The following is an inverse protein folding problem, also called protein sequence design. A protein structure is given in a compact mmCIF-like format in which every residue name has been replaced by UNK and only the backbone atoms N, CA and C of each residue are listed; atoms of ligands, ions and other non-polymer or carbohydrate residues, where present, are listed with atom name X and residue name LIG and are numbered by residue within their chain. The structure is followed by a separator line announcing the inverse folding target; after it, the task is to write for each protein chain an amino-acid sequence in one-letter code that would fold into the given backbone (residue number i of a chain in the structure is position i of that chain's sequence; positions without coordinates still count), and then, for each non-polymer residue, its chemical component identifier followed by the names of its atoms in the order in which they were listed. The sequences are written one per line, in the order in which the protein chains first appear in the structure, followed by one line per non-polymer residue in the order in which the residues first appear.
data_IF_178077408133
#
_entry.id   IF_178077408133
#
_cell.length_a   1.000
_cell.length_b   1.000
_cell.length_c   1.000
_cell.angle_alpha   90.00
_cell.angle_beta   90.00
_cell.angle_gamma   90.00
#
_symmetry.space_group_name_H-M   'P 1'
#
loop_
_entity.id
_entity.type
_entity.pdbx_description
1 polymer ?
#
# COMPACT_ATOMS: atom_id res chain seq x y z
N UNK A 1 8.13 -6.65 -45.67
CA UNK A 1 9.84 -5.87 -44.62
C UNK A 1 9.29 -4.38 -44.03
N UNK A 2 9.61 -4.22 -42.47
CA UNK A 2 9.17 -2.63 -42.16
C UNK A 2 10.23 -2.03 -42.11
N UNK A 3 10.46 -1.13 -42.59
CA UNK A 3 11.97 0.10 -42.21
C UNK A 3 12.02 0.65 -41.17
N UNK A 4 12.60 1.41 -40.30
CA UNK A 4 12.95 2.35 -39.67
C UNK A 4 12.64 3.63 -39.58
N UNK A 5 11.48 4.41 -39.16
CA UNK A 5 10.93 5.62 -39.16
C UNK A 5 12.62 6.02 -38.90
N UNK A 6 13.03 6.05 -37.70
CA UNK A 6 14.10 7.09 -37.57
C UNK A 6 15.34 6.89 -38.02
N UNK A 7 15.75 6.22 -38.43
CA UNK A 7 17.10 5.42 -39.36
C UNK A 7 17.11 4.52 -40.63
N UNK A 8 16.06 4.75 -41.11
CA UNK A 8 16.00 3.62 -42.34
C UNK A 8 16.21 2.81 -42.63
N UNK A 9 16.87 1.75 -41.44
CA UNK A 9 17.26 0.34 -41.31
C UNK A 9 16.36 -0.85 -41.37
N UNK A 10 16.24 -1.77 -42.44
CA UNK A 10 15.18 -2.79 -42.34
C UNK A 10 15.14 -3.46 -41.21
N UNK A 11 14.16 -3.77 -40.41
CA UNK A 11 13.57 -4.84 -39.50
C UNK A 11 13.10 -5.88 -39.74
N UNK A 12 14.19 -7.03 -39.55
CA UNK A 12 14.20 -8.01 -40.06
C UNK A 12 13.58 -8.84 -38.95
N UNK A 13 13.53 -8.50 -38.04
CA UNK A 13 12.59 -9.56 -36.89
C UNK A 13 11.36 -8.71 -36.03
N UNK A 14 11.57 -7.70 -35.48
CA UNK A 14 10.93 -7.02 -34.87
C UNK A 14 10.74 -5.78 -34.25
N UNK A 15 9.95 -5.03 -34.99
CA UNK A 15 10.22 -3.33 -34.55
C UNK A 15 9.06 -2.84 -33.41
N UNK A 16 9.68 -2.15 -32.74
CA UNK A 16 9.46 -2.11 -31.38
C UNK A 16 8.25 -0.17 -31.71
N UNK A 17 7.28 -0.37 -31.16
CA UNK A 17 6.38 1.06 -31.72
C UNK A 17 6.58 2.08 -30.31
N UNK A 18 7.25 3.11 -30.96
CA UNK A 18 7.58 4.30 -29.81
C UNK A 18 6.52 5.67 -30.41
N UNK A 19 6.59 6.33 -29.31
CA UNK A 19 5.61 7.86 -29.46
C UNK A 19 7.22 8.57 -29.85
N UNK A 20 7.39 9.39 -30.48
CA UNK A 20 8.50 10.64 -31.42
C UNK A 20 7.61 11.56 -31.37
N UNK A 21 7.37 12.92 -30.74
CA UNK A 21 6.82 13.76 -30.82
C UNK A 21 5.18 13.53 -31.31
N UNK A 22 5.04 13.11 -30.23
CA UNK A 22 3.39 12.63 -30.65
C UNK A 22 2.72 11.61 -31.12
N UNK A 23 3.45 11.32 -32.44
CA UNK A 23 3.42 10.36 -33.43
C UNK A 23 3.80 9.17 -32.97
N UNK A 24 2.67 8.24 -33.18
CA UNK A 24 3.01 6.85 -33.02
C UNK A 24 4.18 5.80 -34.46
N UNK A 25 5.30 5.65 -34.40
CA UNK A 25 6.53 4.84 -35.14
C UNK A 25 6.94 3.84 -34.88
N UNK A 26 7.11 2.96 -36.15
CA UNK A 26 7.76 1.36 -36.07
C UNK A 26 9.37 1.97 -35.96
N UNK A 27 10.17 1.51 -35.20
CA UNK A 27 11.75 1.67 -35.00
C UNK A 27 12.46 0.59 -34.36
N UNK A 28 13.51 0.40 -35.21
CA UNK A 28 14.57 -0.88 -34.38
C UNK A 28 14.68 -0.69 -33.36
N UNK A 29 15.41 -1.52 -32.36
CA UNK A 29 15.63 -2.14 -30.89
C UNK A 29 16.51 -0.69 -30.76
N UNK A 30 17.52 -0.27 -31.60
CA UNK A 30 18.12 0.65 -31.12
C UNK A 30 17.88 2.12 -30.81
N UNK A 31 16.73 2.17 -31.95
CA UNK A 31 16.19 3.66 -32.17
C UNK A 31 14.94 3.69 -30.89
N UNK A 32 14.84 2.74 -30.62
CA UNK A 32 13.20 2.81 -29.28
C UNK A 32 13.83 2.81 -28.18
N UNK A 33 15.00 3.24 -27.80
CA UNK A 33 15.71 3.70 -27.05
C UNK A 33 15.49 5.53 -26.62
N UNK A 34 15.07 6.33 -27.91
CA UNK A 34 15.33 7.11 -28.08
C UNK A 34 13.53 7.98 -27.84
N UNK A 35 12.75 6.85 -27.81
CA UNK A 35 11.24 7.23 -27.89
C UNK A 35 11.03 7.02 -26.78
N UNK A 36 9.65 7.37 -26.26
CA UNK A 36 8.92 6.81 -25.26
C UNK A 36 8.00 5.37 -25.59
N UNK A 37 8.81 3.97 -25.24
CA UNK A 37 8.16 2.91 -25.92
C UNK A 37 6.59 2.68 -25.42
N UNK A 38 5.61 1.95 -26.67
CA UNK A 38 4.81 1.76 -26.15
C UNK A 38 4.61 0.82 -25.03
N UNK A 39 4.32 0.59 -23.79
CA UNK A 39 4.44 -0.32 -22.74
C UNK A 39 3.78 -1.15 -23.04
N UNK A 40 4.00 -1.99 -23.40
CA UNK A 40 3.23 -3.14 -23.91
C UNK A 40 2.09 -3.79 -22.46
N UNK A 41 1.21 -3.30 -22.37
CA UNK A 41 0.31 -3.65 -20.98
C UNK A 41 0.23 -5.56 -21.49
N UNK A 42 1.14 -6.73 -21.61
CA UNK A 42 1.06 -7.37 -21.56
C UNK A 42 0.88 -8.33 -20.35
N UNK A 43 -0.63 -8.13 -20.53
CA UNK A 43 -0.81 -9.10 -19.30
C UNK A 43 -0.35 -8.87 -18.01
N UNK A 44 -1.23 -7.98 -17.04
CA UNK A 44 -1.44 -7.95 -15.60
C UNK A 44 -1.99 -9.37 -15.74
N UNK A 45 -1.92 -10.90 -15.36
CA UNK A 45 -2.27 -11.64 -15.90
C UNK A 45 -3.61 -11.48 -14.34
N UNK A 46 -4.45 -11.52 -14.93
CA UNK A 46 -6.22 -11.48 -14.31
C UNK A 46 -6.03 -12.62 -12.98
N UNK A 47 -5.44 -12.17 -12.00
CA UNK A 47 -5.69 -12.73 -10.65
C UNK A 47 -7.56 -12.35 -10.64
N UNK A 48 -7.73 -13.68 -10.12
CA UNK A 48 -9.41 -13.40 -10.16
C UNK A 48 -9.93 -12.63 -9.36
N UNK A 49 -10.24 -11.60 -9.70
CA UNK A 49 -10.83 -10.14 -9.35
C UNK A 49 -10.97 -10.79 -8.38
N UNK A 50 -9.57 -9.98 -7.37
CA UNK A 50 -10.03 -9.69 -5.33
C UNK A 50 -11.62 -8.83 -5.65
N UNK A 51 -12.60 -9.48 -4.68
CA UNK A 51 -14.03 -9.19 -4.59
C UNK A 51 -13.10 -7.85 -4.22
N UNK A 52 -13.45 -6.15 -4.03
CA UNK A 52 -13.09 -5.53 -3.76
C UNK A 52 -13.66 -6.31 -2.34
N UNK A 53 -12.19 -6.42 -1.16
CA UNK A 53 -12.82 -7.31 0.22
C UNK A 53 -13.59 -5.85 0.86
N UNK A 54 -14.73 -5.96 0.71
CA UNK A 54 -15.81 -5.03 1.60
C UNK A 54 -14.77 -4.51 2.76
N UNK A 55 -14.68 -3.37 2.79
CA UNK A 55 -14.08 -2.96 4.19
C UNK A 55 -15.10 -2.80 4.74
N UNK A 56 -15.22 -3.73 5.49
CA UNK A 56 -15.83 -4.26 6.55
C UNK A 56 -15.71 -2.50 7.77
N UNK A 57 -16.30 -1.92 7.50
CA UNK A 57 -16.41 -0.57 8.00
C UNK A 57 -16.12 -1.29 9.56
N UNK A 58 -15.02 -1.00 10.61
CA UNK A 58 -14.46 -1.11 11.47
C UNK A 58 -15.62 -0.79 12.50
N UNK A 59 -16.41 -1.72 12.70
CA UNK A 59 -17.70 -2.08 13.55
C UNK A 59 -17.32 -0.52 14.34
N UNK A 60 -18.65 0.13 14.36
CA UNK A 60 -18.46 1.15 15.30
C UNK A 60 -18.24 0.05 16.77
N UNK A 61 -17.53 0.44 17.90
CA UNK A 61 -17.51 0.20 19.03
C UNK A 61 -18.47 0.62 19.42
N UNK A 62 -19.59 -0.39 19.78
CA UNK A 62 -20.85 0.14 20.73
C UNK A 62 -20.31 -0.66 21.72
N UNK A 63 -20.28 0.55 22.73
CA UNK A 63 -19.82 0.21 24.52
C UNK A 63 -21.15 -0.48 24.58
N UNK A 64 -21.66 -1.27 24.52
CA UNK A 64 -22.71 -1.64 24.93
C UNK A 64 -22.00 -2.33 26.88
N UNK A 65 -23.60 -2.10 27.93
CA UNK A 65 -22.98 -2.42 29.49
C UNK A 65 -23.00 -3.08 29.62
N UNK A 66 -23.01 -4.71 28.73
CA UNK A 66 -22.29 -6.01 28.61
C UNK A 66 -20.43 -5.92 28.77
N UNK A 67 -19.99 -5.10 28.31
CA UNK A 67 -18.87 -5.12 28.09
C UNK A 67 -17.94 -5.05 29.21
N UNK A 68 -17.07 -6.57 29.08
CA UNK A 68 -16.53 -7.24 30.36
C UNK A 68 -14.90 -6.53 29.99
N UNK A 69 -14.29 -5.98 31.14
CA UNK A 69 -13.07 -5.66 30.78
C UNK A 69 -11.86 -7.33 30.71
N UNK A 70 -11.53 -7.35 29.49
CA UNK A 70 -10.43 -8.72 29.54
C UNK A 70 -9.49 -8.95 30.62
N UNK A 71 -9.03 -9.74 31.12
CA UNK A 71 -8.17 -10.18 31.97
C UNK A 71 -6.78 -9.76 31.94
N UNK A 72 -6.47 -9.68 30.71
CA UNK A 72 -5.10 -9.49 30.34
C UNK A 72 -4.91 -8.51 29.51
N UNK A 73 -5.74 -7.42 29.72
CA UNK A 73 -6.32 -5.69 28.95
C UNK A 73 -4.57 -5.71 29.02
N UNK A 74 -3.85 -5.33 29.83
CA UNK A 74 -2.50 -4.85 30.11
C UNK A 74 -1.49 -5.21 28.75
N UNK A 75 -1.32 -6.84 28.66
CA UNK A 75 -0.41 -6.96 27.91
C UNK A 75 -0.91 -6.78 26.32
N UNK A 76 -2.38 -7.15 26.17
CA UNK A 76 -2.95 -6.38 24.70
C UNK A 76 -2.88 -5.19 24.74
N UNK A 77 -2.62 -3.69 25.78
CA UNK A 77 -2.15 -2.49 24.80
C UNK A 77 -0.54 -2.47 25.05
N UNK A 78 0.04 -3.27 26.21
CA UNK A 78 1.63 -3.12 25.56
C UNK A 78 1.86 -3.69 24.26
N UNK A 79 1.33 -5.15 23.34
CA UNK A 79 1.70 -5.63 22.40
C UNK A 79 1.21 -4.73 21.68
N UNK A 80 0.02 -4.02 21.66
CA UNK A 80 -0.25 -3.23 20.49
C UNK A 80 0.08 -1.94 20.38
N UNK A 81 0.64 -1.46 21.19
CA UNK A 81 1.80 -0.19 21.13
C UNK A 81 3.10 -0.33 20.58
N UNK A 82 3.82 -1.64 21.18
CA UNK A 82 4.64 -2.12 20.31
C UNK A 82 5.14 -2.57 18.76
N UNK A 83 3.80 -3.34 18.37
CA UNK A 83 3.39 -3.43 17.09
C UNK A 83 2.96 -2.50 16.24
N UNK A 84 2.83 -1.13 17.07
CA UNK A 84 2.52 -0.26 15.82
C UNK A 84 3.98 0.86 16.35
N UNK A 85 4.65 0.75 17.03
CA UNK A 85 5.97 1.07 17.06
C UNK A 85 6.28 2.48 18.06
N UNK A 86 4.80 2.58 18.81
CA UNK A 86 4.76 3.91 19.49
C UNK A 86 5.36 3.97 20.97
N UNK A 87 6.09 5.36 21.35
CA UNK A 87 6.04 5.31 22.36
C UNK A 87 5.40 5.83 23.60
N UNK A 88 5.17 5.64 24.37
CA UNK A 88 4.00 6.21 25.32
C UNK A 88 3.69 7.57 25.26
N UNK A 89 4.54 8.10 25.01
CA UNK A 89 4.43 9.84 24.78
C UNK A 89 3.82 10.14 23.85
N UNK A 90 3.88 9.40 22.45
CA UNK A 90 3.37 9.50 21.42
C UNK A 90 1.81 8.77 21.28
N UNK A 91 2.08 7.65 22.22
CA UNK A 91 0.48 7.11 22.13
C UNK A 91 -0.37 8.14 23.11
N UNK A 92 0.04 8.12 24.22
CA UNK A 92 -0.15 9.14 24.81
C UNK A 92 -1.07 10.54 24.54
N UNK A 93 0.02 11.09 23.29
CA UNK A 93 -0.55 12.65 22.40
C UNK A 93 -1.90 12.24 21.79
N UNK A 94 -1.72 10.64 20.96
CA UNK A 94 -3.02 10.30 20.37
C UNK A 94 -4.11 9.89 20.23
N UNK A 95 -3.99 9.63 21.42
CA UNK A 95 -5.29 9.54 22.07
C UNK A 95 -5.85 10.67 23.21
N UNK A 96 -4.98 11.52 23.30
CA UNK A 96 -5.11 12.81 24.48
C UNK A 96 -5.41 12.34 26.07
N UNK A 97 -4.28 11.61 26.23
CA UNK A 97 -4.47 10.64 27.46
C UNK A 97 -2.68 11.08 28.29
N UNK A 98 -2.89 11.08 29.54
CA UNK A 98 -1.56 11.38 29.98
C UNK A 98 -0.64 9.99 30.06
N UNK A 99 0.47 10.56 29.93
CA UNK A 99 1.70 9.29 29.62
C UNK A 99 1.55 8.54 31.50
N UNK A 100 1.42 9.08 32.31
CA UNK A 100 1.45 8.41 33.64
C UNK A 100 0.18 7.54 33.42
N UNK A 101 -0.70 7.67 33.31
CA UNK A 101 -1.72 6.80 33.25
C UNK A 101 -1.31 5.86 32.31
N UNK A 102 -1.16 6.01 30.92
CA UNK A 102 -1.27 4.63 30.34
C UNK A 102 0.07 4.06 30.79
N UNK A 103 1.33 4.41 31.22
CA UNK A 103 1.99 3.40 32.16
C UNK A 103 1.41 2.57 33.15
N UNK A 104 0.12 3.49 34.24
CA UNK A 104 -0.14 2.37 35.21
C UNK A 104 -1.80 1.88 34.47
N UNK A 105 -1.61 1.42 33.69
CA UNK A 105 -2.58 0.65 32.48
C UNK A 105 -2.13 -0.27 32.07
N UNK A 106 -0.78 0.12 31.19
CA UNK A 106 0.06 -1.56 30.81
C UNK A 106 0.88 -2.13 32.27
N UNK A 107 1.00 -1.67 32.94
CA UNK A 107 1.30 -2.47 34.40
C UNK A 107 0.28 -3.39 35.20
N UNK A 108 -1.05 -2.95 34.41
CA UNK A 108 -1.88 -3.43 35.20
C UNK A 108 -2.79 -3.38 36.44
N UNK A 109 -1.67 -1.63 37.08
CA UNK A 109 -1.98 -1.00 38.22
C UNK A 109 -3.55 -0.37 38.40
N UNK A 110 -3.56 0.42 36.81
CA UNK A 110 -5.09 0.76 37.23
C UNK A 110 -5.43 0.28 36.01
N UNK A 111 -6.85 0.07 36.64
CA UNK A 111 -8.11 -0.51 35.42
C UNK A 111 -8.57 0.87 34.39
N UNK A 112 -8.48 0.39 33.17
CA UNK A 112 -9.50 1.64 32.67
C UNK A 112 -10.87 1.45 33.29
N UNK A 113 -11.86 2.69 33.33
CA UNK A 113 -12.99 3.00 33.08
C UNK A 113 -13.70 3.02 32.23
#
# INVERSE_FOLDING_TARGET
MASCEICGTQILDYGEKVYVEGNLITVCKTCSKRGKPLKNQQEIQRKPAMRPKKIEKLDKITFDDSAVLINNFSEVIRNSRMANGLTHEQLGLLIKERVSLLRKIESGTLKPD
#
